data_IF_275753513495
#
_entry.id   IF_275753513495
#
_cell.length_a   1.000
_cell.length_b   1.000
_cell.length_c   1.000
_cell.angle_alpha   90.00
_cell.angle_beta   90.00
_cell.angle_gamma   90.00
#
_symmetry.space_group_name_H-M   'P 1'
#
loop_
_entity.id
_entity.type
_entity.pdbx_description
1 polymer ?
#
# COMPACT_ATOMS: atom_id res chain seq x y z
N UNK A 1 -0.04 45.29 -34.60
CA UNK A 1 0.09 45.55 -33.33
C UNK A 1 -0.97 45.06 -32.63
N UNK A 2 -0.85 44.44 -31.64
CA UNK A 2 -1.33 43.96 -30.90
C UNK A 2 -1.48 44.18 -29.54
N UNK A 3 -2.86 44.54 -28.96
CA UNK A 3 -3.19 45.12 -27.84
C UNK A 3 -2.92 44.11 -26.83
N UNK A 4 -2.09 44.48 -25.56
CA UNK A 4 -2.29 43.76 -24.35
C UNK A 4 -3.57 44.23 -23.38
N UNK A 5 -3.94 43.49 -22.98
CA UNK A 5 -4.58 43.68 -21.77
C UNK A 5 -4.44 44.00 -20.36
N UNK A 6 -4.28 44.96 -19.66
CA UNK A 6 -3.69 45.04 -18.34
C UNK A 6 -4.13 43.73 -17.23
N UNK A 7 -3.54 43.20 -16.30
CA UNK A 7 -3.83 42.02 -15.00
C UNK A 7 -4.74 43.50 -14.34
N UNK A 8 -5.91 42.53 -13.24
CA UNK A 8 -6.50 43.35 -11.97
C UNK A 8 -5.71 43.12 -11.04
N UNK A 9 -5.52 44.37 -10.45
CA UNK A 9 -4.98 44.77 -9.21
C UNK A 9 -5.92 43.83 -7.99
N UNK A 10 -5.32 43.35 -7.34
CA UNK A 10 -6.20 42.56 -6.10
C UNK A 10 -5.97 43.26 -4.94
N UNK A 11 -7.11 44.73 -4.14
CA UNK A 11 -6.61 45.54 -3.15
C UNK A 11 -6.73 44.27 -1.97
N UNK A 12 -5.89 44.49 -1.44
CA UNK A 12 -5.93 43.82 0.12
C UNK A 12 -6.84 44.71 1.36
N UNK A 13 -7.37 44.46 2.16
CA UNK A 13 -8.32 45.55 3.16
C UNK A 13 -7.22 44.66 4.49
N UNK A 14 -6.88 46.71 5.15
CA UNK A 14 -6.72 46.80 6.16
C UNK A 14 -7.00 46.00 7.42
N UNK A 15 -6.31 46.57 8.87
CA UNK A 15 -6.90 45.43 10.30
C UNK A 15 -8.09 46.80 10.74
N UNK A 16 -9.27 45.90 10.90
CA UNK A 16 -10.07 46.19 11.70
C UNK A 16 -9.51 46.34 13.52
N UNK A 17 -9.87 47.11 14.22
CA UNK A 17 -9.44 47.17 15.19
C UNK A 17 -10.54 47.26 16.78
N UNK A 18 -10.11 45.74 16.81
CA UNK A 18 -11.32 45.00 17.81
C UNK A 18 -11.57 45.36 19.09
N UNK A 19 -12.30 45.93 19.95
CA UNK A 19 -11.99 46.85 21.30
C UNK A 19 -12.53 45.32 22.14
N UNK A 20 -11.72 45.12 23.09
CA UNK A 20 -11.81 44.31 24.71
C UNK A 20 -13.10 44.40 25.44
N UNK A 21 -13.95 43.07 25.11
CA UNK A 21 -14.69 43.29 26.34
C UNK A 21 -14.78 41.91 26.98
N UNK A 22 -14.28 41.92 28.33
CA UNK A 22 -13.99 40.92 28.86
C UNK A 22 -15.10 40.07 29.41
N UNK A 23 -14.73 38.30 29.15
CA UNK A 23 -15.87 37.67 29.48
C UNK A 23 -14.78 36.55 29.94
N UNK A 24 -15.41 36.50 31.92
CA UNK A 24 -14.56 35.48 32.23
C UNK A 24 -14.59 33.78 31.45
N UNK A 25 -13.77 33.09 31.35
CA UNK A 25 -14.20 31.99 31.04
C UNK A 25 -13.60 31.46 32.16
N UNK A 26 -14.21 30.25 32.61
CA UNK A 26 -14.01 29.05 33.88
C UNK A 26 -13.31 27.94 32.99
N UNK A 27 -11.88 28.27 33.58
CA UNK A 27 -11.50 26.73 33.06
C UNK A 27 -11.68 25.26 33.37
N UNK A 28 -12.85 25.11 32.61
CA UNK A 28 -12.70 23.24 32.66
C UNK A 28 -11.73 22.75 31.60
N UNK A 29 -11.13 21.76 32.80
CA UNK A 29 -10.11 20.89 32.76
C UNK A 29 -10.92 19.85 32.47
N UNK A 30 -10.71 19.53 30.95
CA UNK A 30 -11.39 18.43 30.21
C UNK A 30 -10.08 18.04 29.54
N UNK A 31 -9.20 17.61 30.04
CA UNK A 31 -7.99 16.32 29.80
C UNK A 31 -9.19 15.42 28.51
N UNK A 32 -8.85 15.97 27.58
CA UNK A 32 -8.78 15.17 26.59
C UNK A 32 -8.19 14.00 26.41
N UNK A 33 -8.75 12.67 27.51
CA UNK A 33 -7.81 11.22 27.46
C UNK A 33 -7.94 10.87 26.15
N UNK A 34 -6.47 10.47 25.39
CA UNK A 34 -6.36 10.06 24.57
C UNK A 34 -6.42 8.82 24.25
N UNK A 35 -7.48 9.00 23.55
CA UNK A 35 -8.48 7.89 23.18
C UNK A 35 -6.97 6.49 22.12
N UNK A 36 -6.92 5.48 23.02
CA UNK A 36 -5.67 4.17 22.45
C UNK A 36 -5.61 3.95 20.98
N UNK A 37 -5.33 4.59 19.92
CA UNK A 37 -4.83 4.52 19.10
C UNK A 37 -5.32 3.09 18.52
N UNK A 38 -6.71 3.45 17.77
CA UNK A 38 -7.30 2.03 17.34
C UNK A 38 -6.32 1.02 16.72
N UNK A 39 -6.80 -0.41 17.20
CA UNK A 39 -5.61 -1.32 16.71
C UNK A 39 -5.68 -1.58 15.52
N UNK A 40 -4.63 -1.54 14.59
CA UNK A 40 -4.98 -1.66 12.84
C UNK A 40 -5.09 -3.64 12.97
N UNK A 41 -5.91 -3.99 12.52
CA UNK A 41 -5.88 -5.33 11.86
C UNK A 41 -5.87 -5.86 10.64
N UNK A 42 -5.67 -6.80 10.78
CA UNK A 42 -5.12 -7.30 8.78
C UNK A 42 -5.44 -8.71 8.39
N UNK A 43 -6.01 -8.93 7.59
CA UNK A 43 -6.78 -9.69 6.90
C UNK A 43 -7.13 -9.68 5.24
N UNK A 44 -7.88 -10.90 4.52
CA UNK A 44 -8.08 -10.84 3.38
C UNK A 44 -9.71 -9.75 3.35
N UNK A 45 -9.93 -8.79 2.50
CA UNK A 45 -11.28 -7.95 2.09
C UNK A 45 -12.21 -9.43 1.84
N UNK A 46 -13.46 -8.79 1.94
CA UNK A 46 -14.58 -10.01 2.10
C UNK A 46 -15.54 -9.05 1.50
N UNK A 47 -15.61 -7.73 2.12
CA UNK A 47 -16.68 -7.03 2.28
C UNK A 47 -17.05 -6.17 1.11
N UNK A 48 -18.35 -5.60 0.55
CA UNK A 48 -18.58 -5.11 -0.60
C UNK A 48 -17.70 -3.30 -0.10
N UNK A 49 -18.38 -3.26 1.34
CA UNK A 49 -17.09 -1.99 1.63
C UNK A 49 -16.00 -1.60 1.63
N UNK A 50 -14.70 -2.40 1.69
CA UNK A 50 -13.41 -2.83 1.25
C UNK A 50 -13.04 -2.65 0.03
N UNK A 51 -13.37 -3.23 -0.53
CA UNK A 51 -13.52 -3.42 -2.15
C UNK A 51 -13.50 -1.92 -2.61
N UNK A 52 -14.97 -1.02 -2.11
CA UNK A 52 -14.61 0.07 -2.58
C UNK A 52 -13.75 1.39 -1.81
N UNK A 53 -13.77 0.88 -0.91
CA UNK A 53 -12.42 2.07 -0.29
C UNK A 53 -10.52 1.50 -0.62
N UNK A 54 -10.49 0.22 -1.30
CA UNK A 54 -9.71 -0.26 -2.22
C UNK A 54 -9.30 -0.27 -3.24
N UNK A 55 -10.90 0.56 -4.16
CA UNK A 55 -10.68 0.83 -5.70
C UNK A 55 -10.46 2.70 -5.18
N UNK A 56 -10.56 3.36 -3.99
CA UNK A 56 -10.56 4.39 -3.71
C UNK A 56 -8.82 4.37 -3.37
N UNK A 57 -8.33 3.79 -2.34
CA UNK A 57 -7.35 3.93 -2.04
C UNK A 57 -5.83 3.75 -3.16
N UNK A 58 -6.08 2.49 -4.37
CA UNK A 58 -5.80 2.53 -5.57
C UNK A 58 -5.57 4.09 -6.28
N UNK A 59 -6.59 4.86 -6.34
CA UNK A 59 -6.99 5.95 -7.05
C UNK A 59 -6.11 6.93 -6.73
N UNK A 60 -5.64 7.28 -4.92
CA UNK A 60 -5.30 8.01 -4.37
C UNK A 60 -3.72 7.30 -4.82
N UNK A 61 -3.40 6.41 -4.31
CA UNK A 61 -1.62 6.00 -5.12
C UNK A 61 -1.27 6.31 -6.20
N UNK A 62 -2.40 5.56 -7.24
CA UNK A 62 -1.60 5.50 -8.32
C UNK A 62 -1.65 6.16 -9.24
N UNK A 63 -3.46 7.21 -9.13
CA UNK A 63 -3.57 8.22 -10.07
C UNK A 63 -2.80 9.83 -9.72
N UNK A 64 -3.44 9.84 -8.27
CA UNK A 64 -2.67 10.65 -8.07
C UNK A 64 -1.63 11.54 -7.39
N UNK A 65 -0.85 10.50 -6.36
CA UNK A 65 0.21 10.42 -5.87
C UNK A 65 1.49 9.96 -6.92
N UNK A 66 1.76 9.15 -7.67
CA UNK A 66 2.23 7.95 -8.47
C UNK A 66 1.35 7.72 -9.75
N UNK A 67 1.75 9.29 -10.75
CA UNK A 67 0.56 9.28 -11.90
C UNK A 67 0.67 7.81 -13.03
N UNK A 68 0.33 6.93 -12.78
CA UNK A 68 0.62 6.05 -13.87
C UNK A 68 -1.02 5.53 -14.57
N UNK A 69 -1.93 6.42 -14.10
CA UNK A 69 -3.15 6.14 -14.70
C UNK A 69 -4.06 7.25 -15.05
N UNK A 70 -4.75 7.36 -15.98
CA UNK A 70 -5.43 8.85 -15.79
C UNK A 70 -6.35 9.17 -15.38
N UNK A 71 -7.08 9.99 -14.74
CA UNK A 71 -7.80 10.68 -13.64
C UNK A 71 -9.08 9.99 -14.28
N UNK A 72 -10.21 9.90 -13.49
CA UNK A 72 -11.79 10.07 -13.92
C UNK A 72 -12.70 10.23 -12.86
N UNK A 73 -13.94 10.33 -13.41
CA UNK A 73 -14.62 11.28 -12.24
C UNK A 73 -15.33 10.66 -10.96
N UNK A 74 -14.86 8.92 -10.85
CA UNK A 74 -15.28 8.19 -9.60
C UNK A 74 -14.33 8.62 -8.55
N UNK A 75 -13.22 8.72 -8.89
CA UNK A 75 -12.59 8.47 -7.89
C UNK A 75 -12.09 7.30 -7.38
N UNK A 76 -12.16 6.38 -8.01
CA UNK A 76 -11.79 4.88 -8.18
C UNK A 76 -11.13 3.91 -9.03
N UNK A 77 -9.96 3.97 -8.39
CA UNK A 77 -8.96 2.68 -9.63
C UNK A 77 -9.82 1.26 -9.21
N UNK A 78 -10.70 0.44 -10.53
CA UNK A 78 -10.78 -1.08 -10.36
C UNK A 78 -9.29 -1.19 -10.70
N UNK A 79 -8.81 -2.16 -10.34
CA UNK A 79 -7.82 -3.12 -11.19
C UNK A 79 -8.30 -4.30 -12.18
N UNK A 80 -8.16 -4.01 -13.23
CA UNK A 80 -8.24 -5.26 -14.60
C UNK A 80 -8.37 -6.64 -14.50
N UNK A 81 -7.86 -7.06 -12.85
CA UNK A 81 -7.94 -8.60 -12.66
C UNK A 81 -8.52 -8.51 -11.56
N UNK A 82 -9.56 -7.83 -10.86
CA UNK A 82 -10.30 -7.35 -9.91
C UNK A 82 -11.12 -8.94 -9.30
N UNK A 83 -11.58 -9.62 -10.57
CA UNK A 83 -12.66 -10.48 -10.08
C UNK A 83 -11.71 -12.04 -9.68
N UNK A 84 -9.76 -11.94 -10.17
CA UNK A 84 -9.12 -12.92 -9.85
C UNK A 84 -7.92 -12.51 -8.76
N UNK A 85 -7.66 -11.36 -8.28
CA UNK A 85 -7.31 -10.89 -7.03
C UNK A 85 -7.63 -11.29 -5.80
N UNK A 86 -7.06 -11.98 -4.69
CA UNK A 86 -7.08 -11.53 -3.45
C UNK A 86 -6.59 -10.13 -2.88
N UNK A 87 -7.00 -9.94 -2.17
CA UNK A 87 -6.67 -8.05 -1.80
C UNK A 87 -6.54 -8.62 0.05
N UNK A 88 -5.23 -8.37 0.33
CA UNK A 88 -4.44 -8.11 1.93
C UNK A 88 -4.93 -6.75 2.18
N UNK A 89 -5.78 -6.63 3.31
CA UNK A 89 -5.96 -5.24 3.93
C UNK A 89 -5.55 -4.90 5.30
N UNK A 90 -5.23 -3.72 5.90
CA UNK A 90 -5.43 -3.49 6.96
C UNK A 90 -6.32 -2.35 7.04
N UNK A 91 -6.78 -2.43 8.23
CA UNK A 91 -8.16 -2.06 8.46
C UNK A 91 -7.99 -1.26 9.88
N UNK A 92 -8.25 -0.20 10.58
CA UNK A 92 -8.44 0.96 11.10
C UNK A 92 -9.85 1.44 11.40
N UNK A 93 -10.70 1.25 12.36
CA UNK A 93 -11.88 2.27 12.26
C UNK A 93 -13.00 1.74 11.05
N UNK A 94 -12.95 0.66 10.65
CA UNK A 94 -13.95 0.63 9.93
C UNK A 94 -13.05 1.41 8.56
N UNK A 95 -12.03 1.93 8.41
CA UNK A 95 -11.33 2.39 7.14
C UNK A 95 -10.12 1.39 6.80
N UNK A 96 -9.77 1.29 5.56
CA UNK A 96 -9.07 0.36 4.43
C UNK A 96 -7.53 1.39 4.68
N UNK A 97 -6.43 1.18 5.60
CA UNK A 97 -5.74 2.07 5.75
C UNK A 97 -4.38 1.71 4.73
N UNK A 98 -4.57 0.44 4.58
CA UNK A 98 -2.85 0.11 3.83
C UNK A 98 -3.50 -1.51 2.87
N UNK A 99 -3.47 -2.01 1.72
CA UNK A 99 -3.80 -3.06 0.92
C UNK A 99 -2.41 -3.49 -0.17
N UNK A 100 -2.59 -4.41 0.06
CA UNK A 100 -2.12 -5.16 -1.41
C UNK A 100 -2.70 -5.90 -2.30
N UNK A 101 -2.77 -6.37 -3.52
CA UNK A 101 -3.17 -7.70 -4.22
C UNK A 101 -2.48 -8.76 -4.55
N UNK A 102 -2.93 -10.20 -4.41
CA UNK A 102 -2.58 -11.23 -4.60
C UNK A 102 -3.31 -12.27 -5.71
N UNK A 103 -2.15 -12.66 -6.37
CA UNK A 103 -2.68 -13.04 -8.27
C UNK A 103 -2.16 -14.39 -8.00
N UNK A 104 -2.86 -15.67 -7.54
CA UNK A 104 -2.39 -17.03 -7.58
C UNK A 104 -2.38 -17.54 -9.07
N UNK A 105 -3.07 -17.18 -9.92
CA UNK A 105 -2.85 -18.22 -11.26
C UNK A 105 -2.54 -17.06 -12.47
N UNK A 106 -1.67 -17.64 -13.17
CA UNK A 106 -1.56 -17.31 -14.94
C UNK A 106 -2.46 -16.42 -15.95
N UNK A 107 -2.51 -16.22 -16.19
CA UNK A 107 -1.03 -15.18 -17.00
C UNK A 107 -1.40 -13.53 -15.35
N UNK A 108 0.17 -13.52 -15.62
CA UNK A 108 0.20 -12.77 -14.46
C UNK A 108 0.27 -11.26 -15.36
N UNK A 109 0.53 -9.99 -14.10
CA UNK A 109 0.53 -8.63 -15.32
C UNK A 109 2.03 -8.60 -15.89
N UNK A 110 2.93 -9.35 -15.42
CA UNK A 110 4.29 -9.44 -15.92
C UNK A 110 4.45 -10.51 -16.92
N UNK A 111 3.57 -11.17 -17.33
CA UNK A 111 3.69 -12.20 -18.91
C UNK A 111 3.07 -11.57 -19.80
N UNK A 112 2.63 -10.31 -19.83
CA UNK A 112 2.30 -9.26 -21.03
C UNK A 112 3.72 -8.48 -21.03
N UNK A 113 4.96 -8.31 -20.01
CA UNK A 113 5.52 -7.38 -20.09
C UNK A 113 6.69 -7.91 -20.64
N UNK A 114 6.86 -9.47 -20.21
CA UNK A 114 7.80 -10.11 -20.38
C UNK A 114 8.05 -11.55 -20.88
N UNK A 115 8.37 -11.76 -22.18
CA UNK A 115 8.15 -12.97 -22.99
C UNK A 115 8.69 -14.30 -22.28
N UNK A 116 8.52 -15.06 -21.76
CA UNK A 116 8.60 -16.13 -21.44
C UNK A 116 9.79 -16.47 -20.03
N UNK A 117 8.69 -15.50 -19.46
CA UNK A 117 8.83 -15.09 -17.38
C UNK A 117 9.29 -16.26 -16.96
N UNK A 118 9.30 -17.66 -17.19
CA UNK A 118 9.18 -19.13 -16.78
C UNK A 118 10.97 -19.25 -16.85
N UNK A 119 11.67 -18.35 -17.42
CA UNK A 119 12.92 -18.59 -18.03
C UNK A 119 14.09 -17.92 -16.47
N UNK A 120 13.39 -17.00 -15.69
CA UNK A 120 14.15 -15.99 -14.83
C UNK A 120 13.59 -16.04 -14.23
N UNK A 121 12.78 -16.88 -13.72
CA UNK A 121 12.09 -17.65 -12.17
C UNK A 121 12.69 -19.05 -12.16
N UNK A 122 12.96 -19.77 -10.65
CA UNK A 122 13.43 -20.82 -10.55
C UNK A 122 12.14 -21.81 -10.77
N UNK A 123 12.28 -22.80 -11.36
CA UNK A 123 11.59 -23.81 -11.92
C UNK A 123 11.20 -24.70 -10.68
N UNK A 124 9.85 -24.69 -10.96
CA UNK A 124 8.98 -26.14 -9.92
C UNK A 124 8.40 -25.03 -8.81
N UNK A 125 8.26 -23.76 -8.78
CA UNK A 125 7.79 -23.08 -7.90
C UNK A 125 6.66 -23.23 -8.03
N UNK A 126 5.76 -22.69 -7.03
CA UNK A 126 4.55 -22.25 -6.89
C UNK A 126 4.16 -20.89 -6.77
N UNK A 127 3.90 -20.18 -7.84
CA UNK A 127 4.29 -18.51 -8.21
C UNK A 127 2.94 -17.98 -7.73
N UNK A 128 3.06 -17.06 -6.66
CA UNK A 128 1.64 -15.86 -6.97
C UNK A 128 2.57 -14.54 -7.45
N UNK A 129 1.87 -13.81 -8.18
CA UNK A 129 2.06 -12.25 -8.21
C UNK A 129 1.70 -11.16 -6.75
N UNK A 130 2.43 -10.42 -6.91
CA UNK A 130 2.16 -9.29 -5.29
C UNK A 130 1.71 -8.43 -6.35
N UNK A 131 1.14 -7.15 -6.13
CA UNK A 131 1.02 -6.21 -6.50
C UNK A 131 0.18 -5.26 -6.17
N UNK A 132 -0.09 -3.97 -6.33
CA UNK A 132 -0.92 -2.89 -5.64
C UNK A 132 -0.63 -2.56 -4.29
N UNK A 133 0.58 -2.76 -3.79
CA UNK A 133 0.93 -2.22 -2.04
C UNK A 133 0.73 -0.71 -2.19
N UNK A 134 -0.45 -0.30 -1.37
CA UNK A 134 -0.73 1.12 -1.41
C UNK A 134 -1.17 0.84 0.27
N UNK A 135 -0.31 2.37 0.83
CA UNK A 135 -0.96 2.53 2.49
C UNK A 135 -1.39 4.06 2.34
N UNK A 136 -2.59 4.04 2.89
CA UNK A 136 -2.70 5.59 3.23
C UNK A 136 -1.85 6.24 3.84
N UNK A 137 -1.74 7.96 3.69
CA UNK A 137 -0.13 8.96 3.85
C UNK A 137 -0.59 9.08 5.16
N UNK A 138 -1.63 9.26 5.98
CA UNK A 138 -1.42 9.04 7.70
C UNK A 138 -0.99 8.00 7.87
N UNK A 139 -1.14 6.88 7.42
CA UNK A 139 -0.29 5.24 7.83
C UNK A 139 0.70 4.88 7.61
N UNK A 140 1.42 6.14 6.92
CA UNK A 140 2.61 5.37 5.99
C UNK A 140 3.74 4.63 7.21
N UNK A 141 3.78 4.36 8.83
CA UNK A 141 4.35 3.85 9.95
C UNK A 141 4.59 2.47 8.94
N UNK A 142 5.46 1.88 9.58
CA UNK A 142 6.03 0.80 9.35
C UNK A 142 5.06 -0.09 9.66
N UNK A 143 4.79 -0.46 10.57
CA UNK A 143 3.16 -0.91 10.85
C UNK A 143 2.62 -1.92 10.34
N UNK A 144 1.70 -0.86 9.73
CA UNK A 144 0.97 -1.41 8.46
C UNK A 144 1.39 -2.19 7.05
N UNK A 145 2.81 -1.56 6.66
CA UNK A 145 3.59 -2.17 5.57
C UNK A 145 4.38 -3.41 6.40
N UNK A 146 4.51 -4.14 7.82
CA UNK A 146 4.82 -5.43 7.79
C UNK A 146 3.69 -6.13 8.45
N UNK A 147 2.92 -5.53 8.72
CA UNK A 147 1.52 -5.92 9.38
C UNK A 147 1.16 -6.61 7.86
N UNK A 148 0.63 -5.64 7.16
CA UNK A 148 0.45 -6.46 5.30
C UNK A 148 1.35 -7.84 4.91
N UNK A 149 2.51 -7.87 5.21
CA UNK A 149 3.42 -8.52 4.71
C UNK A 149 2.90 -9.60 5.44
N UNK A 150 3.09 -9.55 6.76
CA UNK A 150 2.37 -10.65 7.55
C UNK A 150 1.55 -11.93 7.09
N UNK A 151 0.34 -11.10 7.07
CA UNK A 151 -1.00 -11.44 6.76
C UNK A 151 -0.64 -12.28 5.40
N UNK A 152 0.24 -11.41 3.96
CA UNK A 152 0.67 -11.94 3.40
C UNK A 152 1.23 -13.31 3.05
N UNK A 153 2.48 -13.32 3.98
CA UNK A 153 2.72 -14.72 3.96
C UNK A 153 2.36 -15.81 4.77
N UNK A 154 1.03 -15.37 5.44
CA UNK A 154 0.38 -16.68 6.04
C UNK A 154 -0.74 -17.12 4.82
N UNK A 155 -1.33 -16.07 3.94
CA UNK A 155 -1.95 -16.21 3.20
C UNK A 155 -1.49 -17.39 1.88
N UNK A 156 -0.21 -16.97 1.53
CA UNK A 156 0.75 -17.58 0.66
C UNK A 156 1.11 -18.85 0.94
N UNK A 157 1.50 -18.87 2.55
CA UNK A 157 1.29 -20.39 3.01
C UNK A 157 0.30 -21.03 3.30
N UNK A 158 -0.77 -20.47 3.33
CA UNK A 158 -2.08 -21.28 3.21
C UNK A 158 -2.70 -21.91 1.53
N UNK A 159 -2.07 -21.35 0.96
CA UNK A 159 -2.36 -21.74 -0.59
C UNK A 159 -1.07 -22.37 -1.22
N UNK A 160 -0.06 -22.45 -0.25
CA UNK A 160 1.12 -23.43 -0.58
C UNK A 160 1.99 -22.68 -1.83
N UNK A 161 2.22 -21.07 -2.15
CA UNK A 161 3.09 -20.56 -2.85
C UNK A 161 4.49 -20.31 -2.21
N UNK A 162 5.42 -20.69 -2.54
CA UNK A 162 6.72 -20.66 -2.22
C UNK A 162 7.59 -19.55 -3.01
N UNK A 163 7.09 -19.25 -3.93
CA UNK A 163 7.60 -17.77 -4.65
C UNK A 163 6.50 -16.67 -4.70
N UNK A 164 7.27 -15.51 -4.72
CA UNK A 164 6.34 -14.14 -4.89
C UNK A 164 7.34 -13.84 -6.09
N UNK A 165 6.25 -12.63 -7.15
CA UNK A 165 7.02 -12.02 -8.11
C UNK A 165 6.66 -10.87 -7.60
N UNK A 166 7.05 -9.71 -7.98
CA UNK A 166 6.84 -8.05 -8.14
C UNK A 166 7.31 -7.36 -9.42
N UNK A 167 6.36 -6.63 -9.95
CA UNK A 167 7.02 -5.42 -10.66
C UNK A 167 7.07 -4.24 -9.25
N UNK A 168 8.27 -3.88 -9.05
CA UNK A 168 8.92 -3.10 -8.32
C UNK A 168 9.44 -1.83 -8.85
N UNK A 169 8.62 -0.88 -8.87
CA UNK A 169 8.82 0.54 -8.98
C UNK A 169 10.66 0.69 -9.37
N UNK A 170 11.96 1.41 -10.11
CA UNK A 170 13.13 1.17 -9.98
C UNK A 170 13.25 2.19 -8.74
N UNK A 171 12.59 3.29 -8.62
CA UNK A 171 12.87 3.99 -7.32
C UNK A 171 13.00 3.31 -5.92
N UNK A 172 12.48 2.43 -5.72
CA UNK A 172 12.29 1.10 -4.54
C UNK A 172 12.78 0.26 -4.86
N UNK A 173 13.86 -0.36 -5.89
CA UNK A 173 14.62 -1.46 -6.15
C UNK A 173 15.49 -1.52 -5.05
N UNK A 174 16.23 -0.66 -4.12
CA UNK A 174 16.95 -1.49 -3.39
C UNK A 174 16.24 -1.25 -1.61
N UNK A 175 14.73 -0.82 -2.11
CA UNK A 175 14.09 -1.22 -0.55
C UNK A 175 13.43 -2.87 -1.09
N UNK A 176 13.15 -3.42 -2.33
CA UNK A 176 13.24 -4.51 -2.29
C UNK A 176 14.23 -5.61 -2.32
N UNK A 177 15.19 -4.74 -2.55
CA UNK A 177 16.88 -5.72 -2.44
C UNK A 177 17.29 -6.22 -1.13
N UNK A 178 16.63 -5.03 -0.25
CA UNK A 178 16.94 -5.58 1.57
C UNK A 178 16.03 -6.19 1.93
N UNK A 179 14.80 -6.37 1.11
CA UNK A 179 13.66 -7.18 2.22
C UNK A 179 13.79 -8.90 1.42
N UNK A 180 15.00 -8.56 0.34
CA UNK A 180 15.62 -9.87 -0.10
C UNK A 180 15.21 -10.48 -1.55
N UNK A 181 14.58 -9.28 -2.49
CA UNK A 181 13.74 -9.76 -3.64
C UNK A 181 15.24 -9.94 -4.40
N UNK A 182 14.97 -10.54 -5.81
CA UNK A 182 16.22 -10.77 -6.44
C UNK A 182 15.77 -10.49 -8.10
N UNK A 183 15.93 -8.92 -8.26
CA UNK A 183 15.86 -8.43 -9.21
C UNK A 183 16.16 -9.30 -10.32
N UNK A 184 15.37 -9.47 -11.99
CA UNK A 184 15.25 -10.50 -12.81
C UNK A 184 14.82 -9.78 -14.65
N UNK A 185 15.34 -10.21 -15.16
CA UNK A 185 15.21 -9.76 -16.55
C UNK A 185 15.21 -8.21 -16.77
N UNK A 186 14.85 -7.93 -17.92
CA UNK A 186 14.89 -6.73 -18.28
C UNK A 186 13.94 -5.01 -17.00
N UNK A 187 14.24 -4.24 -17.43
CA UNK A 187 13.59 -3.46 -16.99
C UNK A 187 12.52 -2.46 -17.87
N UNK A 188 11.09 -2.79 -17.81
CA UNK A 188 9.70 -2.84 -18.06
C UNK A 188 8.97 -0.96 -17.60
N UNK A 189 8.26 -0.92 -18.82
CA UNK A 189 7.43 -0.01 -18.57
C UNK A 189 7.79 1.34 -19.72
N UNK A 190 7.68 2.52 -19.52
CA UNK A 190 8.30 3.95 -20.47
C UNK A 190 8.57 5.09 -19.47
N UNK A 191 9.46 6.39 -19.95
CA UNK A 191 8.70 7.15 -19.18
C UNK A 191 9.57 7.43 -17.94
N UNK A 192 8.51 7.90 -16.76
CA UNK A 192 8.80 7.85 -15.21
C UNK A 192 8.16 6.41 -14.52
N UNK A 193 7.18 5.82 -15.05
CA UNK A 193 6.86 4.48 -15.12
C UNK A 193 7.90 3.06 -15.70
N UNK A 194 8.69 3.23 -14.64
CA UNK A 194 9.55 2.10 -14.80
C UNK A 194 10.06 1.17 -14.19
N UNK A 195 9.61 -0.03 -14.33
CA UNK A 195 9.37 -1.41 -13.09
C UNK A 195 10.88 -2.61 -13.21
N UNK A 196 11.64 -3.00 -12.50
CA UNK A 196 12.33 -3.47 -11.92
C UNK A 196 11.34 -5.18 -12.03
N UNK A 197 11.59 -5.89 -12.73
CA UNK A 197 10.87 -7.23 -12.26
C UNK A 197 11.73 -7.90 -11.25
N UNK A 198 11.01 -8.58 -10.29
CA UNK A 198 11.58 -9.13 -8.84
C UNK A 198 10.86 -10.49 -8.57
N UNK A 199 11.35 -11.10 -7.59
CA UNK A 199 11.23 -12.44 -7.31
C UNK A 199 11.83 -12.81 -5.83
N UNK A 200 10.96 -13.44 -4.61
CA UNK A 200 11.19 -13.52 -3.22
C UNK A 200 10.81 -14.94 -3.35
N UNK A 201 11.92 -15.61 -2.37
CA UNK A 201 11.84 -17.25 -2.14
C UNK A 201 11.10 -17.27 -0.94
N UNK A 202 10.25 -18.13 -0.67
CA UNK A 202 10.24 -18.40 0.68
C UNK A 202 11.36 -18.79 1.57
N UNK A 203 12.95 -19.44 1.33
CA UNK A 203 13.87 -19.26 1.85
C UNK A 203 14.55 -18.04 2.19
N UNK A 204 14.51 -17.47 1.09
CA UNK A 204 15.05 -16.07 1.02
C UNK A 204 14.49 -15.17 2.35
N UNK A 205 13.41 -15.33 2.27
CA UNK A 205 12.21 -14.48 2.80
C UNK A 205 12.79 -14.72 4.39
N UNK A 206 12.79 -16.25 4.85
CA UNK A 206 13.29 -17.28 6.54
C UNK A 206 14.53 -16.68 6.24
N UNK A 207 15.73 -16.65 5.65
CA UNK A 207 17.03 -16.47 5.78
C UNK A 207 17.25 -15.17 6.18
N UNK A 208 16.76 -13.89 6.06
CA UNK A 208 16.98 -12.39 5.93
C UNK A 208 16.82 -11.80 7.92
N UNK A 209 16.73 -12.68 8.68
CA UNK A 209 16.83 -11.50 9.70
C UNK A 209 15.62 -11.37 10.65
N UNK A 210 15.75 -11.19 11.69
CA UNK A 210 15.02 -10.80 12.90
C UNK A 210 13.84 -10.25 12.71
N UNK A 211 13.23 -9.25 11.89
CA UNK A 211 12.17 -8.55 11.68
C UNK A 211 11.45 -9.25 10.61
N UNK A 212 12.53 -9.83 9.69
CA UNK A 212 11.15 -11.09 8.75
C UNK A 212 10.85 -12.29 8.82
N UNK A 213 11.56 -12.69 10.15
CA UNK A 213 11.41 -13.95 10.92
C UNK A 213 10.41 -13.64 11.76
N UNK A 214 10.02 -12.47 12.57
CA UNK A 214 9.06 -11.92 13.22
C UNK A 214 7.66 -12.16 12.53
N UNK A 215 7.84 -11.99 11.72
CA UNK A 215 6.58 -11.60 10.06
C UNK A 215 5.98 -12.94 9.94
N UNK A 216 7.25 -13.62 9.80
CA UNK A 216 6.90 -15.20 9.23
C UNK A 216 6.35 -16.17 10.28
N UNK A 217 6.89 -15.72 11.71
CA UNK A 217 6.48 -16.55 13.47
C UNK A 217 4.90 -16.30 13.31
N UNK A 218 4.66 -14.57 12.89
CA UNK A 218 3.22 -14.37 13.58
C UNK A 218 2.06 -14.98 12.39
N UNK A 219 2.56 -14.97 11.49
CA UNK A 219 1.73 -15.48 10.59
C UNK A 219 2.14 -17.47 10.57
N UNK A 220 2.50 -17.87 11.18
CA UNK A 220 2.62 -19.27 11.44
C UNK A 220 1.68 -19.45 12.77
N UNK A 221 1.63 -19.03 13.50
CA UNK A 221 1.52 -19.31 14.92
C UNK A 221 -0.35 -18.84 14.89
N UNK A 222 -0.77 -18.26 14.34
CA UNK A 222 -2.34 -17.89 13.65
C UNK A 222 -2.95 -17.78 12.61
N UNK A 223 -3.37 -19.17 12.14
CA UNK A 223 -4.03 -19.59 11.26
C UNK A 223 -5.14 -19.30 11.07
N UNK A 224 -6.17 -18.21 10.19
CA UNK A 224 -7.11 -18.00 10.17
C UNK A 224 -7.85 -16.56 10.80
N UNK A 225 -6.46 -16.29 11.86
CA UNK A 225 -6.95 -14.80 12.62
C UNK A 225 -6.49 -13.76 12.07
N UNK A 226 -6.90 -12.80 11.99
CA UNK A 226 -6.12 -11.57 11.44
C UNK A 226 -5.03 -10.78 12.40
N UNK A 227 -4.29 -10.44 11.67
CA UNK A 227 -2.61 -10.10 12.70
C UNK A 227 -3.23 -8.54 13.09
N UNK A 228 -3.05 -8.40 15.02
CA UNK A 228 -3.65 -6.94 15.19
C UNK A 228 -1.98 -6.88 15.77
N UNK A 229 -1.26 -6.12 15.43
CA UNK A 229 -0.52 -4.72 15.70
C UNK A 229 -0.66 -3.69 16.54
N UNK A 230 -0.43 -3.80 17.72
CA UNK A 230 -0.44 -2.70 18.61
C UNK A 230 0.43 -2.04 18.53
N UNK A 231 0.39 -0.53 18.33
CA UNK A 231 1.63 0.60 18.45
C UNK A 231 2.74 -0.16 19.26
N UNK A 232 3.52 -0.14 18.89
CA UNK A 232 5.17 -0.22 19.96
C UNK A 232 5.21 1.06 20.64
N UNK A 233 5.18 0.98 22.00
CA UNK A 233 5.55 2.28 22.88
C UNK A 233 6.51 3.42 22.19
N UNK A 234 6.44 4.87 22.26
CA UNK A 234 7.35 5.84 21.22
C UNK A 234 8.29 5.85 21.86
#
# INVERSE_FOLDING_TARGET
PGNAMPAPTIHAPGPERATRSGVTATRGDGTAADAPDAAVSFRIAREPWEFDQIHRLNYQTFVNEIPQHQPNADGMLVDRFHEQNTYVIAVRDRRVVGMLAVRGERPFSLDRKIPDLDRYIPAGRKACEVRLLATAPDSRHGTVFYGLLGELARHARERGYDLAVISGTVRQAKLYEHMGFTAFGPVVGSGDALYQPMYLTVETLRSRGKATQAVVDAAATRPGEPLNFLPGPV
#
